data_IF_485698505856
#
_entry.id   IF_485698505856
#
_cell.length_a   1.000
_cell.length_b   1.000
_cell.length_c   1.000
_cell.angle_alpha   90.00
_cell.angle_beta   90.00
_cell.angle_gamma   90.00
#
_symmetry.space_group_name_H-M   'P 1'
#
loop_
_entity.id
_entity.type
_entity.pdbx_description
1 polymer ?
#
# COMPACT_ATOMS: atom_id res chain seq x y z
N UNK A 1 63.68 -67.02 -9.45
CA UNK A 1 64.72 -66.41 -10.44
C UNK A 1 64.51 -66.01 -11.84
N UNK A 2 63.40 -66.71 -11.88
CA UNK A 2 63.28 -66.67 -13.75
C UNK A 2 61.80 -65.88 -14.28
N UNK A 3 60.95 -65.28 -13.25
CA UNK A 3 60.35 -64.59 -13.84
C UNK A 3 60.66 -62.95 -13.73
N UNK A 4 61.37 -62.42 -12.76
CA UNK A 4 62.45 -61.11 -13.24
C UNK A 4 63.27 -61.22 -14.21
N UNK A 5 63.97 -62.35 -15.23
CA UNK A 5 64.37 -62.11 -15.96
C UNK A 5 63.63 -62.06 -17.20
N UNK A 6 62.48 -63.14 -17.29
CA UNK A 6 61.00 -62.91 -18.11
C UNK A 6 60.65 -61.47 -18.63
N UNK A 7 60.45 -60.82 -17.40
CA UNK A 7 60.08 -59.40 -17.57
C UNK A 7 61.26 -58.58 -18.09
N UNK A 8 62.48 -58.49 -17.63
CA UNK A 8 63.72 -57.95 -18.32
C UNK A 8 63.70 -58.14 -19.67
N UNK A 9 63.66 -59.52 -20.26
CA UNK A 9 64.14 -59.63 -21.79
C UNK A 9 63.02 -59.43 -22.38
N UNK A 10 61.65 -59.28 -22.22
CA UNK A 10 60.49 -58.77 -22.51
C UNK A 10 60.52 -56.94 -22.40
N UNK A 11 60.73 -56.21 -21.78
CA UNK A 11 61.48 -55.26 -21.95
C UNK A 11 62.33 -54.34 -22.44
N UNK A 12 63.25 -55.19 -22.65
CA UNK A 12 64.86 -54.93 -23.87
C UNK A 12 64.01 -54.96 -25.16
N UNK A 13 63.15 -56.47 -25.48
CA UNK A 13 62.39 -56.41 -26.92
C UNK A 13 61.39 -55.21 -27.29
N UNK A 14 61.18 -55.22 -26.41
CA UNK A 14 60.26 -53.70 -26.43
C UNK A 14 60.63 -52.59 -26.36
N UNK A 15 61.74 -52.07 -25.98
CA UNK A 15 62.88 -50.86 -26.00
C UNK A 15 63.54 -51.18 -27.45
N UNK A 16 63.53 -52.17 -28.45
CA UNK A 16 64.60 -52.62 -29.54
C UNK A 16 63.83 -52.37 -30.55
N UNK A 17 61.99 -52.06 -30.58
CA UNK A 17 61.25 -52.52 -31.46
C UNK A 17 61.06 -50.91 -32.47
N UNK A 18 61.42 -50.76 -33.99
CA UNK A 18 61.35 -49.56 -34.44
C UNK A 18 59.96 -49.48 -35.24
N UNK A 19 59.02 -50.25 -34.76
CA UNK A 19 57.45 -50.34 -34.90
C UNK A 19 57.09 -49.10 -34.06
N UNK A 20 58.26 -48.21 -33.57
CA UNK A 20 57.87 -47.29 -32.01
C UNK A 20 56.99 -45.92 -32.62
N UNK A 21 56.71 -45.61 -33.80
CA UNK A 21 55.22 -44.94 -33.92
C UNK A 21 54.13 -45.18 -33.36
N UNK A 22 54.27 -45.97 -33.40
CA UNK A 22 52.58 -47.27 -32.30
C UNK A 22 52.66 -46.57 -31.30
N UNK A 23 53.36 -46.39 -30.33
CA UNK A 23 53.52 -46.53 -29.02
C UNK A 23 53.79 -44.81 -28.87
N UNK A 24 54.54 -43.75 -29.99
CA UNK A 24 54.53 -42.30 -29.40
C UNK A 24 53.07 -41.99 -29.45
N UNK A 25 52.40 -42.64 -30.49
CA UNK A 25 51.55 -41.90 -30.92
C UNK A 25 50.27 -42.53 -30.06
N UNK A 26 50.50 -44.20 -29.40
CA UNK A 26 49.64 -44.26 -28.24
C UNK A 26 49.64 -42.89 -27.31
N UNK A 27 50.87 -42.91 -26.85
CA UNK A 27 51.23 -42.16 -25.80
C UNK A 27 50.47 -40.59 -25.63
N UNK A 28 50.87 -40.21 -27.08
CA UNK A 28 50.29 -38.67 -27.14
C UNK A 28 48.78 -39.04 -27.18
N UNK A 29 48.30 -39.94 -27.69
CA UNK A 29 47.05 -39.73 -27.74
C UNK A 29 46.54 -40.31 -26.51
N UNK A 30 46.75 -41.20 -25.51
CA UNK A 30 45.76 -40.92 -24.37
C UNK A 30 46.11 -40.27 -23.11
N UNK A 31 47.34 -39.39 -23.09
CA UNK A 31 46.59 -38.06 -22.70
C UNK A 31 45.51 -37.05 -22.68
N UNK A 32 45.04 -36.76 -24.59
CA UNK A 32 44.30 -36.09 -24.37
C UNK A 32 42.85 -36.52 -24.70
N UNK A 33 42.62 -38.25 -24.21
CA UNK A 33 41.19 -39.16 -24.09
C UNK A 33 41.30 -39.11 -22.41
N UNK A 34 42.12 -39.39 -21.57
CA UNK A 34 42.06 -39.60 -20.13
C UNK A 34 41.59 -37.85 -19.85
N UNK A 35 42.35 -36.60 -20.30
CA UNK A 35 42.04 -35.67 -20.08
C UNK A 35 40.56 -35.36 -20.45
N UNK A 36 39.76 -35.75 -21.96
CA UNK A 36 38.24 -35.79 -22.03
C UNK A 36 37.47 -36.83 -21.06
N UNK A 37 37.92 -38.29 -21.02
CA UNK A 37 37.40 -38.52 -19.40
C UNK A 37 37.46 -38.07 -18.58
N UNK A 38 38.29 -37.44 -18.04
CA UNK A 38 38.26 -36.62 -16.80
C UNK A 38 36.96 -35.66 -15.99
N UNK A 39 37.35 -34.85 -17.55
CA UNK A 39 36.10 -33.89 -17.83
C UNK A 39 34.86 -34.34 -18.08
N UNK A 40 34.40 -35.10 -18.52
CA UNK A 40 33.12 -35.79 -18.98
C UNK A 40 32.80 -36.58 -17.34
N UNK A 41 33.79 -36.67 -16.26
CA UNK A 41 33.63 -37.09 -15.41
C UNK A 41 32.71 -35.85 -14.25
N UNK A 42 33.77 -35.42 -14.52
CA UNK A 42 33.79 -33.81 -13.45
C UNK A 42 32.37 -32.85 -13.92
N UNK A 43 32.13 -33.08 -15.43
CA UNK A 43 30.83 -32.67 -16.07
C UNK A 43 29.59 -33.52 -15.24
N UNK A 44 30.07 -34.52 -15.33
CA UNK A 44 28.60 -35.42 -14.85
C UNK A 44 28.32 -35.50 -12.89
N UNK A 45 28.95 -35.05 -12.75
CA UNK A 45 29.09 -34.59 -11.60
C UNK A 45 28.30 -33.35 -11.42
N UNK A 46 28.67 -32.11 -12.20
CA UNK A 46 28.32 -31.25 -12.10
C UNK A 46 26.57 -31.19 -12.51
N UNK A 47 26.40 -31.56 -13.84
CA UNK A 47 25.02 -32.33 -13.67
C UNK A 47 24.25 -32.39 -12.95
N UNK A 48 24.43 -33.96 -11.91
CA UNK A 48 24.16 -34.33 -10.63
C UNK A 48 23.64 -33.38 -9.73
N UNK A 49 25.17 -32.35 -9.58
CA UNK A 49 24.42 -31.66 -8.79
C UNK A 49 24.04 -30.37 -8.71
N UNK A 50 23.30 -30.20 -10.16
CA UNK A 50 22.51 -29.11 -10.90
C UNK A 50 21.33 -29.64 -10.37
N UNK A 51 20.67 -31.12 -10.76
CA UNK A 51 19.82 -31.89 -10.52
C UNK A 51 19.20 -31.63 -9.05
N UNK A 52 20.33 -31.93 -8.49
CA UNK A 52 19.46 -31.72 -6.84
C UNK A 52 19.59 -30.39 -6.65
N UNK A 53 20.17 -29.28 -6.84
CA UNK A 53 20.20 -27.64 -6.27
C UNK A 53 18.78 -27.61 -7.14
N UNK A 54 18.15 -28.06 -8.40
CA UNK A 54 17.07 -27.35 -8.68
C UNK A 54 15.70 -28.11 -7.99
N UNK A 55 16.14 -29.21 -7.61
CA UNK A 55 15.28 -30.01 -6.42
C UNK A 55 14.89 -29.19 -5.37
N UNK A 56 16.20 -29.39 -5.00
CA UNK A 56 16.22 -29.05 -3.17
C UNK A 56 15.89 -27.22 -3.40
N UNK A 57 16.16 -26.21 -4.05
CA UNK A 57 15.45 -24.99 -4.72
C UNK A 57 14.21 -24.62 -4.79
N UNK A 58 13.40 -25.79 -5.91
CA UNK A 58 11.85 -25.79 -5.30
C UNK A 58 11.53 -26.31 -4.51
N UNK A 59 11.91 -27.20 -3.55
CA UNK A 59 11.22 -27.73 -2.48
C UNK A 59 11.58 -26.80 -1.66
N UNK A 60 12.65 -25.93 -1.54
CA UNK A 60 12.39 -24.60 -0.46
C UNK A 60 11.39 -23.76 -0.77
N UNK A 61 11.53 -23.06 -2.41
CA UNK A 61 10.89 -22.24 -2.25
C UNK A 61 9.05 -22.79 -2.31
N UNK A 62 9.00 -24.00 -2.69
CA UNK A 62 7.76 -24.23 -2.36
C UNK A 62 7.25 -24.28 -1.23
N UNK A 63 8.23 -24.63 0.04
CA UNK A 63 7.93 -24.47 1.38
C UNK A 63 7.62 -23.15 1.87
N UNK A 64 8.15 -22.01 1.31
CA UNK A 64 8.68 -20.88 1.51
C UNK A 64 7.00 -20.11 1.08
N UNK A 65 6.59 -20.90 0.18
CA UNK A 65 4.92 -20.51 -0.56
C UNK A 65 4.41 -20.79 0.24
N UNK A 66 4.12 -22.45 0.68
CA UNK A 66 3.14 -22.71 1.26
C UNK A 66 2.83 -21.82 2.83
N UNK A 67 4.21 -21.51 3.74
CA UNK A 67 4.17 -21.28 4.73
C UNK A 67 3.68 -20.03 4.41
N UNK A 68 3.54 -18.84 3.84
CA UNK A 68 2.86 -17.45 3.09
C UNK A 68 1.70 -18.01 3.26
N UNK A 69 1.15 -18.96 2.55
CA UNK A 69 -0.47 -19.24 2.45
C UNK A 69 -1.41 -20.00 3.78
N UNK A 70 -0.67 -20.22 4.81
CA UNK A 70 -0.90 -21.02 5.66
C UNK A 70 -0.79 -20.01 7.06
N UNK A 71 -0.54 -18.48 6.82
CA UNK A 71 -1.13 -17.67 7.86
C UNK A 71 0.25 -17.02 8.24
N UNK A 72 1.49 -17.74 8.20
CA UNK A 72 2.53 -16.96 8.75
C UNK A 72 2.99 -16.07 7.75
N UNK A 73 3.97 -15.22 9.09
CA UNK A 73 4.18 -13.88 8.39
C UNK A 73 5.28 -14.48 7.95
N UNK A 74 5.46 -14.38 6.83
CA UNK A 74 6.94 -14.20 5.62
C UNK A 74 6.70 -13.00 5.44
N UNK A 75 8.19 -12.30 5.69
CA UNK A 75 8.63 -10.68 5.16
C UNK A 75 8.65 -10.76 3.48
N UNK A 76 8.18 -10.55 2.59
CA UNK A 76 8.17 -10.60 1.12
C UNK A 76 9.11 -9.86 1.14
N UNK A 77 9.96 -8.74 1.54
CA UNK A 77 10.87 -7.81 1.48
C UNK A 77 12.05 -9.02 1.23
N UNK A 78 12.66 -8.19 -0.12
CA UNK A 78 14.26 -8.56 -0.42
C UNK A 78 15.23 -9.89 -0.34
N UNK A 79 15.28 -8.89 0.61
CA UNK A 79 16.17 -9.27 2.07
C UNK A 79 15.99 -10.33 2.97
N UNK A 80 14.69 -10.69 3.67
CA UNK A 80 14.01 -11.57 4.79
C UNK A 80 13.93 -12.52 4.01
N UNK A 81 12.73 -12.21 2.59
CA UNK A 81 12.46 -13.47 1.61
C UNK A 81 13.91 -14.18 1.03
N UNK A 82 15.00 -13.47 0.83
CA UNK A 82 16.34 -14.54 0.78
C UNK A 82 16.58 -15.29 1.79
N UNK A 83 16.28 -15.11 2.90
CA UNK A 83 16.80 -15.69 4.16
C UNK A 83 16.11 -16.56 4.47
N UNK A 84 14.66 -16.44 4.44
CA UNK A 84 13.77 -17.88 4.29
C UNK A 84 14.44 -19.09 3.19
N UNK A 85 14.29 -18.76 1.90
CA UNK A 85 14.50 -19.36 0.87
C UNK A 85 15.88 -20.19 1.09
N UNK A 86 17.10 -19.23 1.49
CA UNK A 86 18.41 -19.84 2.16
C UNK A 86 18.40 -21.02 3.18
N UNK A 87 17.60 -20.53 4.21
CA UNK A 87 17.34 -21.64 5.39
C UNK A 87 17.08 -22.80 4.92
N UNK A 88 16.18 -23.08 4.14
CA UNK A 88 14.98 -24.01 3.93
C UNK A 88 15.84 -24.63 3.05
N UNK A 89 16.68 -23.92 2.02
CA UNK A 89 17.57 -24.91 0.71
C UNK A 89 19.09 -25.04 1.51
N UNK A 90 19.26 -24.85 2.53
CA UNK A 90 20.61 -25.13 3.20
C UNK A 90 19.91 -26.47 4.12
N UNK A 91 19.35 -26.87 4.43
CA UNK A 91 18.11 -28.15 5.20
C UNK A 91 18.03 -28.90 4.14
N UNK A 92 17.55 -28.64 2.55
CA UNK A 92 16.78 -29.44 1.64
C UNK A 92 18.09 -30.13 0.80
N UNK A 93 19.72 -29.55 1.14
CA UNK A 93 20.86 -29.67 0.41
C UNK A 93 21.45 -30.75 1.71
N UNK A 94 21.53 -30.88 2.78
CA UNK A 94 22.16 -31.76 4.01
C UNK A 94 22.90 -31.27 3.96
N UNK A 95 24.13 -32.32 3.47
CA UNK A 95 25.52 -32.60 4.27
C UNK A 95 25.81 -31.46 3.23
N UNK A 96 25.91 -31.16 2.16
CA UNK A 96 26.22 -30.17 0.59
C UNK A 96 25.72 -28.85 0.79
N UNK A 97 24.92 -28.54 1.74
CA UNK A 97 24.24 -27.08 1.82
C UNK A 97 25.64 -26.44 3.06
N UNK A 98 26.11 -27.32 4.25
CA UNK A 98 27.02 -27.09 5.57
C UNK A 98 27.90 -26.52 4.93
N UNK A 99 28.77 -27.47 4.01
CA UNK A 99 29.99 -27.26 3.03
C UNK A 99 30.51 -26.72 1.66
N UNK A 100 29.30 -25.85 1.22
CA UNK A 100 29.58 -25.14 0.18
C UNK A 100 28.93 -23.87 0.39
N UNK A 101 29.58 -22.48 -0.24
CA UNK A 101 29.44 -21.49 -0.45
C UNK A 101 28.03 -21.14 -1.26
N UNK A 102 26.78 -21.81 -0.45
CA UNK A 102 25.50 -21.60 -1.38
C UNK A 102 25.10 -20.40 -1.37
N UNK A 103 25.15 -19.69 -2.42
CA UNK A 103 24.42 -18.08 -2.71
C UNK A 103 23.37 -18.17 -3.10
N UNK A 104 21.97 -17.66 -2.03
CA UNK A 104 20.71 -17.63 -3.00
C UNK A 104 19.95 -16.07 -2.76
N UNK A 105 18.98 -15.96 -3.97
CA UNK A 105 18.42 -14.76 -3.76
C UNK A 105 17.24 -15.30 -3.82
N UNK A 106 16.01 -14.03 -3.80
CA UNK A 106 14.47 -14.33 -3.70
C UNK A 106 14.05 -13.23 -3.96
N UNK A 107 13.17 -12.89 -4.50
CA UNK A 107 12.46 -11.90 -4.61
C UNK A 107 10.66 -12.39 -5.51
N UNK A 108 9.76 -11.15 -5.01
CA UNK A 108 8.61 -11.34 -6.01
C UNK A 108 8.63 -10.65 -7.25
N UNK A 109 8.29 -11.31 -7.97
CA UNK A 109 8.60 -10.73 -9.44
C UNK A 109 8.07 -10.20 -9.80
N UNK A 110 7.57 -8.99 -10.71
CA UNK A 110 6.57 -8.09 -11.83
C UNK A 110 4.89 -8.86 -11.51
N UNK A 111 5.40 -10.18 -11.44
CA UNK A 111 4.33 -11.57 -11.74
C UNK A 111 3.68 -11.50 -10.33
N UNK A 112 4.18 -11.56 -9.05
CA UNK A 112 4.01 -11.79 -7.67
C UNK A 112 4.01 -13.53 -7.50
N UNK A 113 4.96 -14.05 -8.25
CA UNK A 113 5.44 -15.37 -8.33
C UNK A 113 6.87 -14.97 -7.45
N UNK A 114 7.02 -16.00 -6.45
CA UNK A 114 8.39 -16.31 -5.64
C UNK A 114 9.24 -16.70 -7.39
N UNK A 115 10.22 -15.52 -7.32
CA UNK A 115 11.57 -16.37 -8.21
C UNK A 115 13.04 -16.96 -7.12
N UNK A 116 13.42 -17.47 -6.85
CA UNK A 116 14.29 -17.93 -6.59
C UNK A 116 15.40 -18.46 -7.47
N UNK A 117 16.60 -17.62 -7.06
CA UNK A 117 17.47 -18.36 -7.55
C UNK A 117 19.13 -18.48 -7.03
N UNK A 118 19.71 -20.26 -6.77
CA UNK A 118 20.64 -20.56 -6.18
C UNK A 118 22.20 -20.65 -7.26
N UNK A 119 23.11 -20.62 -6.58
CA UNK A 119 24.32 -20.66 -6.86
C UNK A 119 25.25 -22.01 -5.77
N UNK A 120 25.47 -22.88 -6.69
CA UNK A 120 27.16 -23.51 -5.92
C UNK A 120 28.44 -23.98 -6.63
N UNK A 121 29.31 -23.92 -6.10
CA UNK A 121 30.49 -23.99 -6.82
C UNK A 121 30.93 -25.73 -6.60
N UNK A 122 30.93 -26.24 -7.29
CA UNK A 122 31.50 -27.92 -7.32
C UNK A 122 33.57 -27.75 -7.85
N UNK A 123 33.71 -28.49 -6.43
CA UNK A 123 35.08 -28.26 -7.29
C UNK A 123 35.61 -29.49 -8.08
N UNK A 124 36.15 -29.50 -8.98
CA UNK A 124 36.60 -30.45 -10.25
C UNK A 124 37.43 -31.49 -9.53
N UNK A 125 37.90 -32.76 -9.90
CA UNK A 125 38.82 -33.72 -9.36
C UNK A 125 39.62 -33.90 -10.36
N UNK A 126 39.64 -33.75 -11.41
CA UNK A 126 40.33 -33.91 -12.58
C UNK A 126 40.42 -33.42 -13.24
N UNK A 127 39.39 -32.31 -14.03
CA UNK A 127 39.99 -30.82 -14.45
C UNK A 127 40.84 -29.62 -13.65
N UNK A 128 41.18 -30.18 -12.68
CA UNK A 128 41.94 -29.15 -11.67
C UNK A 128 43.22 -29.65 -11.93
N UNK A 129 43.72 -30.18 -12.47
CA UNK A 129 44.84 -30.90 -13.22
C UNK A 129 45.14 -30.12 -14.19
N UNK A 130 44.09 -29.27 -15.37
CA UNK A 130 44.94 -28.66 -16.23
C UNK A 130 44.05 -27.19 -15.68
N UNK A 131 44.00 -27.06 -14.48
CA UNK A 131 43.68 -25.30 -13.99
C UNK A 131 42.46 -24.84 -13.40
N UNK A 132 41.43 -25.76 -14.19
CA UNK A 132 39.98 -25.30 -13.96
C UNK A 132 39.61 -25.98 -12.56
N UNK A 133 39.75 -25.51 -11.18
CA UNK A 133 39.21 -26.25 -10.53
C UNK A 133 38.13 -26.13 -9.66
N UNK A 134 37.26 -25.39 -10.48
CA UNK A 134 35.81 -25.37 -9.91
C UNK A 134 34.80 -25.12 -11.26
N UNK A 135 33.55 -25.62 -11.06
CA UNK A 135 32.48 -25.59 -11.76
C UNK A 135 31.37 -24.60 -11.04
N UNK A 136 30.77 -23.19 -11.66
CA UNK A 136 29.36 -22.75 -11.11
C UNK A 136 28.60 -23.52 -11.85
N UNK A 137 27.95 -24.00 -10.68
CA UNK A 137 26.48 -24.55 -11.37
C UNK A 137 25.04 -23.54 -10.10
N UNK A 138 24.04 -23.21 -11.66
CA UNK A 138 23.12 -22.14 -10.94
C UNK A 138 21.87 -22.85 -11.21
N UNK A 139 20.73 -22.74 -10.63
CA UNK A 139 19.26 -22.98 -10.55
C UNK A 139 18.87 -22.18 -10.06
N UNK A 140 17.68 -22.28 -10.94
CA UNK A 140 16.71 -21.07 -10.89
C UNK A 140 14.88 -21.70 -10.67
N UNK A 141 14.37 -20.87 -9.77
CA UNK A 141 12.85 -21.41 -10.06
C UNK A 141 11.81 -20.45 -9.76
N UNK A 142 10.57 -20.45 -10.36
CA UNK A 142 9.16 -19.70 -9.56
C UNK A 142 8.07 -20.15 -9.69
N UNK A 143 7.54 -19.98 -8.17
CA UNK A 143 6.52 -20.63 -7.70
C UNK A 143 5.24 -19.60 -7.66
N UNK A 144 4.28 -19.73 -8.23
CA UNK A 144 2.99 -19.23 -7.86
C UNK A 144 2.34 -19.00 -6.82
N UNK A 145 2.09 -17.35 -5.94
CA UNK A 145 1.72 -17.66 -4.87
C UNK A 145 0.11 -17.97 -5.37
N UNK A 146 -0.67 -18.27 -4.54
CA UNK A 146 -2.05 -17.37 -4.42
C UNK A 146 -2.52 -16.05 -4.10
N UNK A 147 -2.91 -15.60 -4.45
CA UNK A 147 -3.17 -14.23 -4.85
C UNK A 147 -3.75 -13.74 -3.36
N UNK A 148 -2.92 -12.66 -2.38
CA UNK A 148 -3.01 -12.74 -1.31
C UNK A 148 -4.95 -12.24 -1.07
N UNK A 149 -5.18 -11.81 0.33
CA UNK A 149 -5.70 -10.98 0.99
C UNK A 149 -6.08 -9.56 0.73
N UNK A 150 -6.88 -9.38 0.23
CA UNK A 150 -7.13 -7.71 0.13
C UNK A 150 -7.62 -6.75 1.16
N UNK A 151 -6.68 -5.77 1.62
CA UNK A 151 -7.29 -4.61 1.94
C UNK A 151 -7.23 -3.48 1.39
N UNK A 152 -8.53 -2.53 1.83
CA UNK A 152 -8.91 -1.49 0.69
C UNK A 152 -9.47 -0.41 1.55
N UNK A 153 -9.19 0.86 1.52
CA UNK A 153 -9.70 1.98 1.93
C UNK A 153 -9.81 2.99 1.07
N UNK A 154 -11.73 3.16 1.35
CA UNK A 154 -11.94 3.93 0.29
C UNK A 154 -11.95 5.67 1.06
N UNK A 155 -10.70 6.50 0.24
CA UNK A 155 -11.05 8.06 0.66
C UNK A 155 -11.82 8.31 -0.39
N UNK A 156 -12.93 8.95 -0.09
CA UNK A 156 -14.25 9.89 0.14
C UNK A 156 -14.38 11.23 -0.25
N UNK A 157 -14.63 11.81 -1.02
CA UNK A 157 -14.59 12.87 -0.77
C UNK A 157 -16.35 13.50 -0.69
N UNK A 158 -16.62 14.14 0.44
CA UNK A 158 -18.06 14.38 0.91
C UNK A 158 -18.39 15.57 1.17
N UNK A 159 -17.64 16.68 0.44
CA UNK A 159 -17.71 18.04 0.39
C UNK A 159 -18.90 18.34 0.17
N UNK A 160 -19.41 19.89 0.09
CA UNK A 160 -20.08 20.30 -0.20
C UNK A 160 -20.69 20.12 -1.72
N UNK A 161 -20.10 20.36 -2.11
CA UNK A 161 -19.92 20.66 -3.91
C UNK A 161 -20.25 18.99 -4.18
N UNK A 162 -20.65 18.10 -3.41
CA UNK A 162 -20.95 16.58 -3.66
C UNK A 162 -22.32 16.81 -3.46
N UNK A 163 -23.29 17.52 -2.36
CA UNK A 163 -24.33 17.53 -1.94
C UNK A 163 -25.27 16.80 -3.80
N UNK A 164 -26.61 16.56 -2.82
CA UNK A 164 -27.43 16.09 -3.87
C UNK A 164 -27.27 15.02 -5.15
N UNK A 165 -27.42 14.96 -5.97
CA UNK A 165 -26.81 13.98 -6.73
C UNK A 165 -25.57 13.33 -6.86
N UNK A 166 -24.69 14.05 -6.90
CA UNK A 166 -23.17 13.63 -6.81
C UNK A 166 -23.04 12.44 -5.54
N UNK A 167 -23.10 12.38 -4.31
CA UNK A 167 -23.47 11.92 -3.41
C UNK A 167 -23.60 10.70 -3.45
N UNK A 168 -25.42 10.61 -4.15
CA UNK A 168 -25.83 9.11 -4.63
C UNK A 168 -24.81 8.92 -5.33
N UNK A 169 -24.55 9.25 -6.76
CA UNK A 169 -23.70 8.72 -7.75
C UNK A 169 -22.25 8.05 -7.10
N UNK A 170 -22.31 8.11 -5.82
CA UNK A 170 -20.81 8.05 -5.20
C UNK A 170 -21.13 7.04 -4.21
N UNK A 171 -22.06 6.85 -3.81
CA UNK A 171 -22.52 6.01 -2.82
C UNK A 171 -23.14 4.44 -3.84
N UNK A 172 -23.60 4.35 -5.41
CA UNK A 172 -23.58 3.75 -5.96
C UNK A 172 -23.03 2.86 -6.77
N UNK A 173 -21.92 3.74 -7.09
CA UNK A 173 -20.56 3.48 -7.29
C UNK A 173 -19.67 2.51 -5.90
N UNK A 174 -19.49 3.32 -4.73
CA UNK A 174 -18.56 2.89 -4.02
C UNK A 174 -19.90 1.41 -3.48
N UNK A 175 -20.78 0.97 -3.55
CA UNK A 175 -21.99 0.01 -3.58
C UNK A 175 -21.85 -1.06 -4.28
N UNK A 176 -21.30 -0.78 -5.87
CA UNK A 176 -20.31 -1.69 -6.90
C UNK A 176 -19.55 -2.47 -6.26
N UNK A 177 -18.51 -1.34 -5.67
CA UNK A 177 -17.18 -1.21 -5.34
C UNK A 177 -16.89 -2.56 -4.50
N UNK A 178 -17.94 -2.66 -3.28
CA UNK A 178 -17.59 -3.30 -2.35
C UNK A 178 -18.22 -4.50 -2.19
N UNK A 179 -19.38 -4.58 -3.45
CA UNK A 179 -20.00 -5.80 -3.81
C UNK A 179 -19.12 -6.40 -4.84
N UNK A 180 -18.53 -6.03 -5.43
CA UNK A 180 -17.68 -7.04 -6.32
C UNK A 180 -15.96 -7.42 -5.43
N UNK A 181 -15.79 -6.40 -4.53
CA UNK A 181 -14.45 -6.95 -3.12
C UNK A 181 -15.06 -7.93 -2.71
N UNK A 182 -16.53 -8.40 -1.99
CA UNK A 182 -16.80 -9.03 -1.27
C UNK A 182 -17.36 -10.18 -1.77
N UNK A 183 -17.55 -10.23 -3.29
CA UNK A 183 -17.55 -11.32 -4.29
C UNK A 183 -16.28 -12.31 -4.39
N UNK A 184 -14.87 -11.99 -3.96
CA UNK A 184 -14.13 -12.54 -4.30
C UNK A 184 -14.09 -14.15 -3.02
N UNK A 185 -13.99 -15.23 -3.26
CA UNK A 185 -14.32 -16.36 -2.30
C UNK A 185 -13.60 -16.17 -1.49
N UNK A 186 -14.12 -16.60 -0.09
CA UNK A 186 -14.02 -16.97 1.40
C UNK A 186 -13.91 -15.07 2.00
N UNK A 187 -14.19 -14.31 1.21
CA UNK A 187 -14.37 -12.94 1.47
C UNK A 187 -14.05 -12.32 2.69
N UNK A 188 -14.95 -12.55 3.68
CA UNK A 188 -14.69 -12.90 5.11
C UNK A 188 -13.63 -12.79 5.25
N UNK A 189 -12.77 -13.82 5.22
CA UNK A 189 -11.36 -13.88 5.73
C UNK A 189 -10.38 -13.27 4.62
N UNK A 190 -10.10 -12.96 2.92
CA UNK A 190 -9.33 -12.62 2.26
C UNK A 190 -10.15 -11.23 2.21
N UNK A 191 -10.91 -10.21 2.86
CA UNK A 191 -11.23 -8.77 1.92
C UNK A 191 -11.47 -7.95 3.11
N UNK A 192 -10.67 -7.32 3.80
CA UNK A 192 -11.41 -6.19 4.49
C UNK A 192 -11.35 -4.83 4.11
N UNK A 193 -12.58 -4.05 4.19
CA UNK A 193 -12.51 -2.56 3.52
C UNK A 193 -12.33 -1.52 4.89
N UNK A 194 -12.15 -0.92 4.39
CA UNK A 194 -11.71 1.05 5.12
C UNK A 194 -13.34 1.98 4.01
N UNK A 195 -13.83 3.09 4.92
CA UNK A 195 -14.42 3.97 4.44
C UNK A 195 -13.88 4.69 5.15
N UNK A 196 -13.60 6.13 4.44
CA UNK A 196 -12.82 7.18 4.88
C UNK A 196 -14.08 8.12 4.47
N UNK A 197 -14.47 8.80 4.39
CA UNK A 197 -15.32 10.37 4.25
C UNK A 197 -14.89 11.40 5.00
N UNK A 198 -13.94 12.40 4.12
CA UNK A 198 -13.55 13.10 4.07
C UNK A 198 -13.94 14.53 4.09
N UNK A 199 -14.26 15.63 4.60
CA UNK A 199 -14.12 16.73 3.74
C UNK A 199 -12.69 17.91 4.58
N UNK A 200 -12.92 19.14 4.92
CA UNK A 200 -11.38 19.74 5.47
C UNK A 200 -11.04 19.02 6.24
N UNK A 201 -11.97 18.12 7.24
CA UNK A 201 -11.55 17.27 8.05
C UNK A 201 -11.69 15.68 8.27
N UNK A 202 -11.64 14.83 8.85
CA UNK A 202 -11.98 13.32 9.02
C UNK A 202 -12.32 13.09 10.38
N UNK A 203 -13.34 12.68 10.53
CA UNK A 203 -13.92 12.18 11.56
C UNK A 203 -13.45 10.54 12.33
N UNK A 204 -12.87 10.90 13.13
CA UNK A 204 -12.50 8.98 13.65
C UNK A 204 -13.58 8.40 14.76
N UNK A 205 -14.73 9.31 14.64
CA UNK A 205 -15.60 8.57 15.74
C UNK A 205 -14.92 9.08 17.02
N UNK A 206 -16.03 8.66 18.01
CA UNK A 206 -15.95 9.25 20.01
C UNK A 206 -15.06 7.65 20.01
N UNK A 207 -15.08 6.40 19.71
CA UNK A 207 -14.53 5.48 20.22
C UNK A 207 -12.78 5.75 20.71
N UNK A 208 -12.01 6.38 20.19
CA UNK A 208 -10.82 6.73 20.43
C UNK A 208 -10.49 7.79 21.34
N UNK A 209 -11.71 8.11 22.07
CA UNK A 209 -11.45 9.72 22.93
C UNK A 209 -10.38 9.58 23.75
N UNK A 210 -10.17 8.63 24.68
CA UNK A 210 -9.49 8.54 25.10
C UNK A 210 -7.95 7.73 25.24
N UNK A 211 -7.35 7.44 23.31
CA UNK A 211 -6.60 6.93 22.76
C UNK A 211 -5.31 7.86 23.16
N UNK A 212 -4.33 7.40 23.80
CA UNK A 212 -3.13 8.54 24.06
C UNK A 212 -2.32 8.62 22.90
N UNK A 213 -2.86 7.92 21.83
CA UNK A 213 -1.94 8.82 20.61
C UNK A 213 -3.12 10.24 20.15
N UNK A 214 -4.33 10.61 21.01
CA UNK A 214 -5.00 11.73 20.49
C UNK A 214 -4.76 12.54 21.87
N UNK A 215 -4.75 14.02 21.64
CA UNK A 215 -4.97 14.90 22.34
C UNK A 215 -5.90 15.90 21.94
N UNK A 216 -6.44 16.74 23.27
CA UNK A 216 -7.42 18.12 22.79
C UNK A 216 -8.96 17.18 23.45
N UNK A 217 -9.29 15.79 23.20
CA UNK A 217 -10.69 15.30 22.62
C UNK A 217 -11.75 15.14 24.18
N UNK A 218 -11.18 15.98 24.83
CA UNK A 218 -11.99 15.86 26.15
C UNK A 218 -13.07 17.40 26.00
N UNK A 219 -14.32 17.09 26.33
CA UNK A 219 -15.04 17.73 26.56
C UNK A 219 -15.20 18.72 27.86
N UNK A 220 -14.88 20.30 27.62
CA UNK A 220 -15.01 21.01 28.71
C UNK A 220 -16.26 22.16 28.73
N UNK A 221 -16.31 22.97 29.65
CA UNK A 221 -17.77 23.73 30.00
C UNK A 221 -16.59 25.06 30.39
N UNK A 222 -16.57 26.54 30.07
CA UNK A 222 -16.04 27.57 29.82
C UNK A 222 -17.46 27.95 31.01
N UNK A 223 -17.10 28.19 32.50
CA UNK A 223 -17.83 28.92 32.95
C UNK A 223 -18.36 30.48 32.63
N UNK A 224 -19.27 30.76 32.56
CA UNK A 224 -20.38 31.96 32.55
C UNK A 224 -19.33 33.22 32.90
N UNK A 225 -18.75 34.29 32.03
CA UNK A 225 -18.10 34.64 33.00
C UNK A 225 -18.31 36.87 32.14
N UNK A 226 -18.44 37.52 33.21
CA UNK A 226 -19.12 38.72 32.77
C UNK A 226 -20.65 39.04 33.21
N UNK A 227 -20.77 40.36 33.38
CA UNK A 227 -22.17 40.47 33.61
C UNK A 227 -23.30 40.94 32.99
N UNK A 228 -24.50 40.67 33.18
CA UNK A 228 -25.59 40.60 32.36
C UNK A 228 -26.03 41.92 31.63
N UNK A 229 -26.62 42.34 30.22
CA UNK A 229 -26.40 43.54 29.37
C UNK A 229 -27.70 43.95 29.13
N UNK A 230 -28.24 44.77 28.91
CA UNK A 230 -29.88 45.76 28.74
C UNK A 230 -29.20 45.12 26.84
N UNK A 231 -29.76 44.98 26.00
CA UNK A 231 -29.66 44.65 24.82
C UNK A 231 -31.25 45.42 24.37
N UNK A 232 -31.36 46.41 23.04
CA UNK A 232 -32.17 46.67 22.72
C UNK A 232 -33.24 45.92 21.72
N UNK A 233 -34.35 45.58 22.18
CA UNK A 233 -35.13 44.39 21.14
C UNK A 233 -35.22 45.17 20.23
N UNK A 234 -34.96 44.71 19.11
CA UNK A 234 -35.14 45.87 17.43
C UNK A 234 -35.86 44.67 16.80
N UNK A 235 -37.30 45.06 16.71
CA UNK A 235 -38.32 44.58 15.81
C UNK A 235 -37.83 45.05 14.04
N UNK A 236 -38.10 44.32 13.55
CA UNK A 236 -38.02 44.73 11.66
C UNK A 236 -39.61 45.41 11.57
N UNK A 237 -39.85 46.45 11.16
CA UNK A 237 -40.73 47.27 10.89
C UNK A 237 -40.86 47.74 9.82
N UNK A 238 -39.87 48.31 8.69
CA UNK A 238 -39.41 48.50 7.13
C UNK A 238 -39.58 47.84 6.37
N UNK A 239 -40.55 46.11 6.70
CA UNK A 239 -41.09 45.45 5.78
C UNK A 239 -38.97 44.74 5.24
N UNK A 240 -39.54 43.29 4.21
CA UNK A 240 -38.19 42.70 3.67
C UNK A 240 -38.33 43.38 2.35
N UNK A 241 -37.21 43.40 2.08
CA UNK A 241 -36.52 43.45 0.58
C UNK A 241 -35.81 42.42 0.36
N UNK A 242 -36.08 40.98 -0.84
CA UNK A 242 -35.29 40.21 -1.26
C UNK A 242 -33.86 40.13 -1.59
N UNK A 243 -32.77 40.14 -0.85
CA UNK A 243 -31.44 40.63 -1.76
C UNK A 243 -31.24 39.36 -2.72
N UNK A 244 -31.12 39.37 -3.87
CA UNK A 244 -30.21 38.26 -4.60
C UNK A 244 -28.97 38.07 -5.21
N UNK A 245 -28.01 37.50 -4.82
CA UNK A 245 -26.84 37.49 -4.82
C UNK A 245 -25.97 36.02 -5.18
N UNK A 246 -25.06 35.89 -5.54
CA UNK A 246 -24.07 34.69 -5.68
C UNK A 246 -23.39 34.48 -4.53
N UNK A 247 -23.92 33.38 -3.76
CA UNK A 247 -23.35 32.52 -3.19
C UNK A 247 -22.11 31.59 -3.35
N UNK A 248 -20.84 31.63 -2.54
CA UNK A 248 -20.38 30.59 -3.15
C UNK A 248 -20.28 29.17 -2.22
N UNK A 249 -20.19 27.77 -2.36
CA UNK A 249 -20.34 26.59 -1.71
C UNK A 249 -19.10 26.14 -1.82
N UNK A 250 -18.19 25.94 -1.40
CA UNK A 250 -17.08 25.19 -1.98
C UNK A 250 -16.75 25.05 -3.08
N UNK A 251 -16.29 26.28 -3.76
CA UNK A 251 -15.74 27.15 -4.65
C UNK A 251 -16.72 26.69 -6.12
N UNK A 252 -18.06 26.20 -5.67
CA UNK A 252 -19.30 26.52 -6.63
C UNK A 252 -19.99 27.42 -6.20
N UNK A 253 -20.21 28.70 -7.38
CA UNK A 253 -20.81 29.43 -7.43
C UNK A 253 -22.29 29.51 -7.95
N UNK A 254 -23.25 29.43 -6.86
CA UNK A 254 -24.92 29.41 -7.17
C UNK A 254 -25.44 30.83 -7.16
N UNK A 255 -26.61 30.71 -7.62
CA UNK A 255 -27.63 32.42 -7.32
C UNK A 255 -28.11 31.98 -5.42
N UNK A 256 -28.17 32.79 -4.79
CA UNK A 256 -28.89 32.60 -3.28
C UNK A 256 -29.89 33.94 -3.34
N UNK A 257 -30.62 33.83 -2.34
CA UNK A 257 -31.12 34.88 -1.65
C UNK A 257 -31.79 34.74 -0.01
N UNK A 258 -31.48 35.69 0.41
CA UNK A 258 -32.29 36.15 1.78
C UNK A 258 -33.16 37.70 1.90
N UNK A 259 -33.82 37.32 2.92
CA UNK A 259 -34.54 38.43 3.63
C UNK A 259 -33.47 39.64 4.36
N UNK A 260 -33.41 40.88 3.63
CA UNK A 260 -33.31 41.80 4.34
C UNK A 260 -34.21 43.00 4.74
N UNK A 261 -34.28 43.39 6.26
CA UNK A 261 -34.96 44.03 6.48
C UNK A 261 -34.56 45.52 6.73
N UNK A 262 -35.66 46.46 6.31
CA UNK A 262 -35.48 47.86 5.43
C UNK A 262 -35.61 48.85 6.65
N UNK A 263 -35.33 48.28 8.06
CA UNK A 263 -35.90 49.27 9.02
C UNK A 263 -36.30 48.55 10.65
N UNK A 264 -35.18 48.81 11.67
CA UNK A 264 -35.74 48.72 12.62
C UNK A 264 -36.09 49.54 13.79
N UNK A 265 -36.99 49.01 14.37
CA UNK A 265 -37.49 50.16 15.36
C UNK A 265 -37.08 49.31 16.75
N UNK A 266 -37.01 49.79 17.71
CA UNK A 266 -36.32 49.55 19.31
C UNK A 266 -38.05 49.46 19.91
N UNK A 267 -38.66 47.79 20.07
CA UNK A 267 -39.58 47.66 21.29
C UNK A 267 -38.76 47.21 22.71
N UNK A 268 -38.51 48.12 23.43
CA UNK A 268 -37.64 47.59 24.75
C UNK A 268 -36.82 47.30 25.28
N UNK A 269 -36.47 46.27 25.94
CA UNK A 269 -35.35 45.80 25.90
C UNK A 269 -34.94 45.06 26.59
N UNK A 270 -34.25 43.88 26.13
CA UNK A 270 -34.20 42.34 26.98
C UNK A 270 -33.15 42.26 27.41
N UNK A 271 -32.69 41.58 28.73
CA UNK A 271 -31.57 41.48 29.35
C UNK A 271 -30.91 40.33 28.69
N UNK A 272 -29.54 40.17 28.39
CA UNK A 272 -28.44 38.82 28.08
C UNK A 272 -27.67 38.87 28.69
N UNK A 273 -27.89 37.96 29.61
CA UNK A 273 -26.90 37.33 30.43
C UNK A 273 -25.80 36.40 30.10
N UNK A 274 -24.76 36.63 30.07
CA UNK A 274 -23.48 35.20 29.69
C UNK A 274 -23.77 33.75 30.51
N UNK A 275 -23.73 33.25 29.65
CA UNK A 275 -24.32 31.72 29.89
C UNK A 275 -22.85 30.63 29.56
N UNK A 276 -22.97 29.78 30.24
CA UNK A 276 -21.76 28.92 30.45
C UNK A 276 -21.58 28.14 28.94
N UNK A 277 -20.09 27.78 28.30
CA UNK A 277 -20.54 27.41 27.21
C UNK A 277 -19.87 25.83 26.75
N UNK A 278 -20.79 25.14 26.19
CA UNK A 278 -20.23 23.59 26.67
C UNK A 278 -19.50 23.31 25.09
N UNK A 279 -17.94 23.33 25.23
CA UNK A 279 -17.20 22.69 24.71
C UNK A 279 -17.01 20.83 24.42
N UNK A 280 -17.34 20.75 22.65
CA UNK A 280 -17.54 19.29 22.51
C UNK A 280 -16.92 18.76 21.96
N UNK A 281 -15.95 17.95 21.71
CA UNK A 281 -15.66 17.31 20.69
C UNK A 281 -16.15 16.30 19.44
N UNK A 282 -16.19 16.36 18.32
CA UNK A 282 -17.73 15.46 18.19
C UNK A 282 -16.81 13.91 17.30
N UNK A 283 -15.70 14.13 17.00
CA UNK A 283 -14.76 12.91 16.90
C UNK A 283 -14.06 13.58 15.53
N UNK A 284 -14.10 15.27 15.16
CA UNK A 284 -12.81 15.66 13.89
C UNK A 284 -11.38 15.52 14.42
N UNK A 285 -10.48 15.90 13.48
CA UNK A 285 -9.50 15.46 14.38
C UNK A 285 -8.87 16.82 12.97
N UNK A 286 -7.68 17.21 13.49
CA UNK A 286 -6.73 18.56 12.51
C UNK A 286 -5.43 17.80 11.98
N UNK A 287 -4.70 18.37 11.58
CA UNK A 287 -3.27 18.04 11.31
C UNK A 287 -2.38 18.14 12.01
N UNK A 288 -1.34 17.03 12.19
CA UNK A 288 0.29 17.15 13.13
C UNK A 288 0.96 18.11 12.42
N UNK A 289 2.23 18.68 13.61
CA UNK A 289 3.00 19.95 13.24
C UNK A 289 3.62 19.22 11.54
N UNK A 290 3.66 20.12 10.33
CA UNK A 290 4.72 20.01 9.65
C UNK A 290 6.03 19.40 9.78
N UNK A 291 6.72 18.21 9.38
CA UNK A 291 6.18 17.65 8.41
C UNK A 291 5.39 16.07 9.28
N UNK A 292 4.84 15.77 10.34
CA UNK A 292 4.87 14.16 10.68
C UNK A 292 3.46 13.88 10.05
N UNK A 293 2.68 14.84 8.69
CA UNK A 293 1.64 14.17 8.44
C UNK A 293 1.79 13.82 6.79
N UNK A 294 3.46 13.93 6.50
CA UNK A 294 3.77 13.74 4.83
C UNK A 294 5.14 12.82 5.01
N UNK A 295 5.45 12.56 5.74
CA UNK A 295 7.24 12.02 5.85
C UNK A 295 6.70 10.20 5.88
N UNK A 296 7.92 9.60 5.87
CA UNK A 296 7.84 7.61 5.52
C UNK A 296 7.35 7.59 6.43
N UNK A 297 6.92 7.98 7.61
CA UNK A 297 6.04 7.10 8.80
C UNK A 297 5.22 8.26 9.19
N UNK A 298 4.69 9.15 7.85
CA UNK A 298 3.20 9.74 8.61
C UNK A 298 1.91 8.68 9.13
N UNK A 299 1.55 7.47 8.76
CA UNK A 299 0.83 6.68 9.09
C UNK A 299 0.73 6.47 10.47
N UNK A 300 2.48 6.66 10.99
CA UNK A 300 1.97 6.32 12.93
C UNK A 300 2.02 7.23 13.62
N UNK A 301 1.61 7.54 14.88
CA UNK A 301 1.18 8.06 15.73
C UNK A 301 1.66 7.85 17.23
N UNK A 302 1.81 8.47 18.36
CA UNK A 302 2.60 8.34 19.04
C UNK A 302 2.18 9.09 20.49
N UNK A 303 2.03 9.26 21.60
CA UNK A 303 2.30 9.80 22.66
C UNK A 303 3.03 10.98 22.56
N UNK A 304 4.03 10.95 22.08
CA UNK A 304 5.40 11.81 21.40
C UNK A 304 5.04 12.86 20.26
N UNK A 305 4.08 12.54 19.57
CA UNK A 305 3.35 12.89 18.35
C UNK A 305 1.83 12.62 17.93
N UNK A 306 1.45 13.00 18.71
CA UNK A 306 -0.23 12.57 18.70
C UNK A 306 -0.98 13.43 17.95
N UNK A 307 -2.16 13.34 17.35
CA UNK A 307 -3.06 13.81 16.82
C UNK A 307 -3.85 15.13 17.37
N UNK A 308 -4.27 16.10 16.68
CA UNK A 308 -4.97 17.09 17.51
C UNK A 308 -6.19 16.61 17.95
N UNK A 309 -7.10 16.48 18.34
CA UNK A 309 -8.80 16.90 18.34
C UNK A 309 -9.09 18.03 17.93
N UNK A 310 -10.40 18.44 17.39
CA UNK A 310 -10.84 19.31 16.78
C UNK A 310 -12.01 19.61 17.75
N UNK A 311 -12.09 20.59 18.45
CA UNK A 311 -13.49 20.61 19.58
C UNK A 311 -14.38 21.30 18.94
N UNK A 312 -15.66 21.63 19.20
CA UNK A 312 -16.49 22.52 18.57
C UNK A 312 -16.46 22.81 16.74
N UNK A 313 -15.57 21.65 16.31
CA UNK A 313 -15.78 21.47 14.69
C UNK A 313 -17.09 20.23 14.27
N UNK A 314 -17.61 20.61 13.57
CA UNK A 314 -18.17 20.25 12.84
C UNK A 314 -17.38 19.41 11.42
N UNK A 315 -17.54 18.08 10.89
CA UNK A 315 -16.80 16.81 10.09
C UNK A 315 -18.37 16.20 9.52
N UNK A 316 -17.42 15.52 8.31
CA UNK A 316 -18.30 14.65 8.15
C UNK A 316 -18.66 13.36 8.95
N UNK A 317 -19.66 12.65 8.41
CA UNK A 317 -19.83 11.26 9.16
C UNK A 317 -18.63 10.66 9.73
N UNK A 318 -18.23 9.51 10.88
CA UNK A 318 -17.37 8.99 11.19
C UNK A 318 -16.75 7.83 10.21
N UNK A 319 -14.91 8.03 10.17
CA UNK A 319 -14.76 6.71 9.26
C UNK A 319 -14.99 5.39 9.83
N UNK A 320 -15.25 4.48 8.74
CA UNK A 320 -15.43 2.81 9.26
C UNK A 320 -13.91 2.23 8.95
N UNK A 321 -13.49 1.54 10.04
CA UNK A 321 -12.12 1.45 9.73
C UNK A 321 -12.35 -0.20 9.57
N UNK A 322 -11.07 -0.48 9.41
CA UNK A 322 -11.26 -2.03 8.40
C UNK A 322 -11.49 -2.93 8.65
N UNK A 323 -12.58 -3.74 8.10
CA UNK A 323 -13.71 -4.46 8.87
C UNK A 323 -13.80 -5.66 7.59
N UNK A 324 -14.12 -7.24 7.60
CA UNK A 324 -14.31 -7.87 6.75
C UNK A 324 -16.24 -8.04 6.87
N UNK A 325 -16.67 -7.46 7.31
CA UNK A 325 -18.10 -7.38 7.28
C UNK A 325 -18.98 -6.47 5.93
N UNK A 326 -19.22 -6.90 5.40
CA UNK A 326 -19.69 -6.12 3.87
C UNK A 326 -21.13 -5.55 4.11
N UNK A 327 -21.73 -6.09 5.35
CA UNK A 327 -22.91 -5.42 5.84
C UNK A 327 -22.54 -3.86 6.78
N UNK A 328 -21.39 -4.02 7.33
CA UNK A 328 -20.77 -2.43 8.24
C UNK A 328 -20.42 -2.01 6.78
N UNK A 329 -19.34 -2.03 6.04
CA UNK A 329 -18.90 -1.16 4.58
C UNK A 329 -20.38 -0.30 4.23
N UNK A 330 -21.23 -1.86 3.97
CA UNK A 330 -22.44 -1.19 3.52
C UNK A 330 -22.75 0.12 4.07
N UNK A 331 -23.35 -0.35 5.25
CA UNK A 331 -23.78 0.98 6.45
C UNK A 331 -23.08 2.12 5.97
N UNK A 332 -21.29 2.23 6.49
CA UNK A 332 -21.00 3.21 6.25
C UNK A 332 -20.90 4.09 4.68
N UNK A 333 -21.15 3.32 3.47
CA UNK A 333 -21.44 3.92 2.11
C UNK A 333 -22.69 4.61 2.30
N UNK A 334 -23.71 4.44 2.73
CA UNK A 334 -24.96 4.67 2.99
C UNK A 334 -25.18 5.80 3.51
N UNK A 335 -24.47 6.00 4.65
CA UNK A 335 -24.31 6.64 5.79
C UNK A 335 -23.43 8.36 5.29
N UNK A 336 -23.06 8.26 3.84
CA UNK A 336 -22.27 9.34 3.65
C UNK A 336 -23.28 10.51 3.29
N UNK A 337 -22.79 11.49 3.77
CA UNK A 337 -23.41 13.14 3.52
C UNK A 337 -22.73 14.34 3.25
N UNK A 338 -23.00 15.11 2.35
CA UNK A 338 -22.32 15.90 1.75
C UNK A 338 -22.43 17.16 2.61
N UNK A 339 -20.97 18.00 3.22
CA UNK A 339 -21.25 19.26 3.87
C UNK A 339 -19.64 19.32 4.20
N UNK A 340 -19.01 20.68 4.29
CA UNK A 340 -18.05 21.36 4.29
C UNK A 340 -17.21 21.57 3.04
N UNK A 341 -15.97 21.72 3.35
CA UNK A 341 -15.14 22.43 2.38
C UNK A 341 -14.15 21.53 2.37
N UNK A 342 -13.44 21.39 0.53
CA UNK A 342 -12.17 20.66 0.30
C UNK A 342 -11.36 20.63 0.98
N UNK A 343 -10.27 19.47 1.99
CA UNK A 343 -8.79 19.28 1.54
C UNK A 343 -8.68 17.72 1.96
N UNK A 344 -7.90 17.10 0.52
CA UNK A 344 -8.18 16.48 0.37
C UNK A 344 -6.50 15.52 1.22
N UNK A 345 -5.72 16.13 1.29
CA UNK A 345 -4.85 15.29 2.16
C UNK A 345 -4.90 14.84 3.55
N UNK A 346 -5.70 15.47 4.45
CA UNK A 346 -6.09 14.52 5.48
C UNK A 346 -7.01 13.35 5.10
N UNK A 347 -8.04 13.33 4.02
CA UNK A 347 -8.62 11.96 4.00
C UNK A 347 -7.85 10.89 3.04
N UNK A 348 -7.13 11.17 2.63
CA UNK A 348 -6.00 10.26 1.81
C UNK A 348 -4.72 10.02 3.11
N UNK A 349 -4.46 10.86 4.19
CA UNK A 349 -3.86 10.20 5.27
C UNK A 349 -4.25 9.23 6.19
N UNK A 350 -4.91 9.41 6.60
CA UNK A 350 -6.40 8.52 7.20
C UNK A 350 -6.65 7.01 6.68
N UNK A 351 -6.98 7.53 4.93
CA UNK A 351 -7.22 6.32 4.24
C UNK A 351 -5.69 5.22 4.79
N UNK A 352 -4.69 6.03 4.72
CA UNK A 352 -3.42 5.32 4.81
C UNK A 352 -3.47 4.70 6.11
N UNK A 353 -3.96 5.56 7.70
CA UNK A 353 -3.56 5.10 8.57
C UNK A 353 -4.74 3.54 8.74
N UNK A 354 -5.82 3.55 8.05
CA UNK A 354 -6.90 2.56 8.34
C UNK A 354 -6.26 1.42 7.61
N UNK A 355 -5.21 1.45 6.56
CA UNK A 355 -4.31 0.56 6.33
C UNK A 355 -3.28 -0.34 7.03
N UNK A 356 -2.91 0.84 8.16
CA UNK A 356 -1.32 0.74 8.77
C UNK A 356 -1.42 -0.51 9.74
N UNK A 357 -0.37 -1.22 9.67
CA UNK A 357 0.02 -2.01 10.73
C UNK A 357 0.08 -1.41 11.85
N UNK A 358 0.60 -0.02 12.09
CA UNK A 358 1.33 0.87 13.32
C UNK A 358 0.10 1.34 13.55
N UNK A 359 0.34 2.21 15.04
CA UNK A 359 -0.84 2.65 15.56
C UNK A 359 -1.19 3.96 14.47
N UNK A 360 -2.52 4.48 14.75
CA UNK A 360 -3.68 4.63 15.82
C UNK A 360 -4.34 3.78 15.74
N UNK A 361 -4.24 2.53 14.67
CA UNK A 361 -5.44 1.20 15.00
C UNK A 361 -4.52 0.25 14.83
N UNK A 362 -3.65 0.17 14.32
CA UNK A 362 -3.37 -1.38 13.90
C UNK A 362 -3.71 -2.23 13.30
N UNK A 363 -5.15 -2.21 12.47
CA UNK A 363 -5.63 -3.09 12.14
C UNK A 363 -5.44 -3.65 10.54
N UNK A 364 -4.70 -2.89 9.80
CA UNK A 364 -3.99 -3.29 8.53
C UNK A 364 -2.72 -4.33 8.40
N UNK A 365 -2.67 -5.64 7.84
CA UNK A 365 -1.76 -6.57 7.52
C UNK A 365 0.01 -5.98 7.93
N UNK A 366 0.72 -6.43 7.95
CA UNK A 366 2.66 -5.92 7.83
C UNK A 366 2.63 -5.31 6.47
N UNK A 367 2.94 -4.18 6.24
CA UNK A 367 3.96 -3.79 4.99
C UNK A 367 4.83 -5.03 4.44
N UNK A 368 4.95 -5.28 2.89
CA UNK A 368 5.28 -6.22 2.41
C UNK A 368 4.81 -7.86 2.77
N UNK A 369 3.74 -7.74 3.47
CA UNK A 369 3.18 -8.73 3.62
C UNK A 369 2.53 -9.53 1.83
N UNK A 370 1.61 -10.78 2.28
CA UNK A 370 0.87 -11.09 1.05
C UNK A 370 -0.27 -10.05 0.69
N UNK A 371 -0.69 -9.33 1.76
CA UNK A 371 -2.07 -8.85 1.61
C UNK A 371 -1.74 -7.64 0.79
N UNK A 372 -2.40 -7.29 -0.26
CA UNK A 372 -2.46 -6.67 -1.32
C UNK A 372 -3.08 -5.42 -0.43
N UNK A 373 -2.74 -4.48 -0.76
CA UNK A 373 -3.18 -2.57 -0.14
C UNK A 373 -3.40 -1.81 -0.99
N UNK A 374 -5.00 -1.26 -1.27
CA UNK A 374 -5.39 -0.69 -1.90
C UNK A 374 -5.66 0.90 -1.25
N UNK A 375 -5.47 1.69 -1.96
CA UNK A 375 -6.69 3.26 -1.81
C UNK A 375 -7.26 3.71 -2.59
N UNK A 376 -8.58 3.98 -2.62
CA UNK A 376 -9.10 4.49 -3.87
C UNK A 376 -9.90 6.18 -3.45
N UNK A 377 -9.09 6.79 -3.44
CA UNK A 377 -9.07 7.79 -3.54
C UNK A 377 -10.04 8.83 -4.70
N UNK A 378 -11.08 9.75 -4.67
CA UNK A 378 -12.05 10.10 -5.24
C UNK A 378 -12.23 11.78 -4.90
N UNK A 379 -12.40 12.73 -5.44
CA UNK A 379 -12.76 14.06 -5.71
C UNK A 379 -13.62 14.20 -6.88
N UNK A 380 -14.89 15.21 -6.58
CA UNK A 380 -15.32 16.27 -7.03
C UNK A 380 -14.82 17.49 -7.55
N UNK A 381 -13.63 17.88 -6.63
CA UNK A 381 -13.38 19.42 -6.85
C UNK A 381 -12.01 19.57 -6.20
N UNK A 382 -11.02 20.86 -6.42
CA UNK A 382 -10.17 21.25 -5.91
C UNK A 382 -10.02 21.57 -4.32
N UNK A 383 -8.56 21.32 -3.97
CA UNK A 383 -8.28 21.72 -2.68
C UNK A 383 -8.65 23.61 -2.26
N UNK A 384 -9.64 23.58 -1.44
CA UNK A 384 -10.09 24.97 -1.18
C UNK A 384 -9.61 25.19 0.03
N UNK A 385 -9.33 24.75 1.08
CA UNK A 385 -8.76 24.62 2.19
C UNK A 385 -7.17 24.31 2.34
N UNK A 386 -6.61 24.64 3.06
CA UNK A 386 -5.06 24.32 3.32
C UNK A 386 -4.90 24.59 4.71
N UNK A 387 -3.72 23.63 5.53
CA UNK A 387 -3.36 23.68 7.12
C UNK A 387 -3.10 25.17 7.35
N UNK A 388 -4.20 25.32 8.58
CA UNK A 388 -3.30 26.47 9.12
C UNK A 388 -3.56 25.86 10.80
N UNK A 389 -2.29 25.29 11.06
CA UNK A 389 -2.08 24.41 12.18
C UNK A 389 -2.56 24.81 13.65
N UNK A 390 -3.42 23.75 14.27
CA UNK A 390 -3.74 22.82 13.74
C UNK A 390 -4.56 22.28 12.78
N UNK A 391 -5.54 23.30 12.97
CA UNK A 391 -6.78 23.62 11.68
C UNK A 391 -6.63 23.42 10.04
N UNK A 392 -7.49 23.56 9.05
CA UNK A 392 -7.23 23.16 7.96
C UNK A 392 -8.43 24.34 7.17
N UNK A 393 -8.75 25.43 8.25
CA UNK A 393 -9.23 27.22 7.55
C UNK A 393 -8.34 27.54 6.45
N UNK A 394 -7.03 27.33 6.91
CA UNK A 394 -6.17 27.66 5.66
C UNK A 394 -6.37 27.89 4.10
N UNK A 395 -6.00 28.77 3.01
CA UNK A 395 -6.73 29.04 1.62
C UNK A 395 -5.22 29.08 0.90
N UNK A 396 -4.01 28.46 1.08
CA UNK A 396 -3.43 28.27 0.27
C UNK A 396 -3.45 26.78 -0.60
N UNK A 397 -4.19 26.89 -1.37
CA UNK A 397 -4.06 25.78 -2.56
C UNK A 397 -2.96 25.25 -3.07
N UNK A 398 -1.87 25.73 -3.54
CA UNK A 398 -0.80 25.28 -3.65
C UNK A 398 -0.18 24.29 -2.70
N UNK A 399 0.04 24.92 -1.47
CA UNK A 399 0.60 24.17 -0.42
C UNK A 399 -0.28 23.20 -0.38
N UNK A 400 -1.58 22.88 -0.05
CA UNK A 400 -2.54 21.84 0.17
C UNK A 400 -2.29 21.01 -1.04
N UNK A 401 -1.73 21.11 -2.30
CA UNK A 401 -2.15 20.36 -3.66
C UNK A 401 -0.47 19.39 -2.83
N UNK A 402 0.73 20.32 -2.66
CA UNK A 402 1.59 19.65 -2.63
C UNK A 402 1.65 18.70 -1.32
N UNK A 403 1.27 18.81 -0.47
CA UNK A 403 1.01 18.09 0.74
C UNK A 403 0.11 16.92 0.19
N UNK A 404 -1.06 16.82 -0.53
CA UNK A 404 -1.18 15.49 -1.10
C UNK A 404 -0.68 14.98 -2.09
N UNK A 405 0.49 15.55 -2.75
CA UNK A 405 0.85 15.03 -3.64
C UNK A 405 2.39 13.91 -2.81
N UNK A 406 2.77 14.47 -1.43
CA UNK A 406 3.68 14.68 -1.07
C UNK A 406 2.86 13.25 -0.27
N UNK A 407 1.84 13.14 0.25
CA UNK A 407 1.50 12.07 0.97
C UNK A 407 1.25 10.88 0.04
N UNK A 408 0.88 10.96 -1.26
CA UNK A 408 0.81 10.03 -2.13
C UNK A 408 1.88 9.25 -2.51
N UNK A 409 3.35 9.99 -2.50
CA UNK A 409 4.47 9.59 -2.51
C UNK A 409 4.97 8.95 -1.57
N UNK A 410 4.45 9.31 0.19
CA UNK A 410 4.79 8.08 1.25
C UNK A 410 3.67 6.85 1.00
N UNK A 411 2.85 6.84 1.00
CA UNK A 411 1.68 5.77 0.66
C UNK A 411 2.82 4.86 -0.56
N UNK A 412 2.55 5.28 -1.90
CA UNK A 412 3.27 3.98 -2.93
C UNK A 412 4.97 3.71 -2.09
N UNK A 413 5.25 4.71 -1.30
CA UNK A 413 6.67 4.03 -1.02
C UNK A 413 6.81 3.04 -0.47
N UNK A 414 5.54 2.88 0.59
CA UNK A 414 4.71 1.25 1.76
C UNK A 414 4.23 0.24 0.67
N UNK A 415 4.46 0.37 -1.16
CA UNK A 415 4.13 -1.06 -1.69
C UNK A 415 2.05 -0.56 -1.66
N UNK A 416 1.53 0.43 -1.11
CA UNK A 416 0.07 0.42 -1.65
C UNK A 416 -0.11 1.18 -2.99
N UNK A 417 -1.33 0.34 -3.48
CA UNK A 417 -1.64 0.96 -4.69
C UNK A 417 -2.29 2.02 -4.64
N UNK A 418 -2.24 3.44 -5.26
CA UNK A 418 -3.46 3.79 -5.19
C UNK A 418 -4.55 4.28 -6.14
N UNK A 419 -5.56 4.11 -6.33
CA UNK A 419 -6.40 4.46 -7.74
C UNK A 419 -7.05 5.93 -7.29
N UNK A 420 -6.87 6.65 -8.07
CA UNK A 420 -7.71 7.85 -7.77
C UNK A 420 -8.95 8.58 -9.11
N UNK A 421 -9.45 9.08 -8.77
CA UNK A 421 -11.28 9.19 -9.23
C UNK A 421 -11.53 10.60 -9.50
N UNK A 422 -11.17 11.59 -10.42
CA UNK A 422 -11.97 12.95 -10.60
C UNK A 422 -13.31 12.94 -10.80
N UNK A 423 -14.21 13.46 -10.18
CA UNK A 423 -15.63 13.39 -10.68
C UNK A 423 -15.72 14.87 -10.96
N UNK A 424 -16.07 14.90 -12.40
CA UNK A 424 -16.48 16.07 -12.69
C UNK A 424 -16.06 17.43 -12.25
N UNK A 425 -14.11 17.05 -12.15
CA UNK A 425 -13.72 18.18 -11.71
C UNK A 425 -13.15 18.85 -13.33
N UNK A 426 -12.88 19.95 -13.52
CA UNK A 426 -12.42 20.66 -14.74
C UNK A 426 -11.49 21.35 -14.48
N UNK A 427 -10.96 21.64 -13.21
CA UNK A 427 -8.98 21.98 -12.64
C UNK A 427 -8.18 21.19 -13.22
N UNK A 428 -7.41 21.92 -14.05
CA UNK A 428 -6.10 20.91 -14.66
C UNK A 428 -5.10 20.52 -13.41
N UNK A 429 -4.74 21.82 -12.94
CA UNK A 429 -3.76 21.66 -11.97
C UNK A 429 -4.72 20.35 -11.06
N UNK A 430 -5.35 20.47 -9.91
CA UNK A 430 -6.07 19.18 -9.30
C UNK A 430 -5.91 17.91 -10.05
N UNK A 431 -6.72 17.81 -11.22
CA UNK A 431 -6.59 16.72 -11.97
C UNK A 431 -4.56 16.43 -12.33
N UNK A 432 -4.16 16.84 -12.57
CA UNK A 432 -2.30 16.98 -12.74
C UNK A 432 -2.23 16.26 -11.24
N UNK A 433 -2.88 16.61 -10.01
CA UNK A 433 -1.95 16.24 -8.82
C UNK A 433 -2.29 14.33 -8.64
N UNK A 434 -4.09 14.58 -9.04
CA UNK A 434 -4.37 13.19 -8.96
C UNK A 434 -4.23 12.00 -9.78
N UNK A 435 -4.07 12.57 -10.89
CA UNK A 435 -3.11 11.58 -12.29
C UNK A 435 -1.68 11.09 -11.87
N UNK A 436 -0.50 11.99 -11.10
CA UNK A 436 0.18 11.91 -10.52
C UNK A 436 0.24 11.08 -9.29
N UNK A 437 -0.73 11.37 -8.40
CA UNK A 437 -1.11 10.13 -7.15
C UNK A 437 -1.38 8.96 -7.63
N UNK A 438 -2.12 8.75 -8.57
CA UNK A 438 -2.11 7.75 -9.27
C UNK A 438 -1.14 6.23 -9.55
N UNK A 439 -0.95 4.91 -8.54
CA UNK A 439 0.42 4.20 -8.56
C UNK A 439 0.31 4.01 -10.45
N UNK A 440 -0.52 3.72 -11.30
CA UNK A 440 -0.10 3.85 -12.48
C UNK A 440 -1.28 4.44 -13.57
N UNK A 441 -0.70 4.66 -14.46
CA UNK A 441 -1.52 5.61 -15.77
C UNK A 441 -3.22 5.49 -15.55
N UNK A 442 -2.91 3.80 -15.96
CA UNK A 442 -4.27 2.78 -16.09
C UNK A 442 -5.31 3.17 -14.43
N UNK A 443 -4.57 3.45 -13.25
CA UNK A 443 -4.78 3.93 -12.02
C UNK A 443 -5.91 5.48 -11.83
N UNK A 444 -5.81 6.27 -13.22
CA UNK A 444 -6.42 7.70 -12.95
C UNK A 444 -7.99 7.43 -13.78
N UNK A 445 -8.77 7.94 -13.12
CA UNK A 445 -9.82 8.36 -13.77
C UNK A 445 -10.84 9.73 -13.54
N UNK A 446 -11.11 9.79 -15.30
CA UNK A 446 -11.86 11.42 -15.41
C UNK A 446 -12.94 11.33 -15.77
N UNK A 447 -14.07 11.16 -14.21
CA UNK A 447 -15.31 10.77 -14.86
C UNK A 447 -15.90 11.99 -14.90
N UNK A 448 -16.51 12.26 -15.31
CA UNK A 448 -17.73 13.17 -16.40
C UNK A 448 -19.08 13.28 -16.00
N UNK A 449 -19.53 11.95 -16.11
CA UNK A 449 -20.99 11.80 -15.40
C UNK A 449 -21.43 10.62 -14.09
N UNK A 450 -22.41 10.88 -13.76
CA UNK A 450 -22.59 9.21 -12.65
C UNK A 450 -22.44 8.22 -13.03
N UNK A 451 -22.80 7.79 -14.55
CA UNK A 451 -22.31 6.20 -15.36
C UNK A 451 -21.06 6.02 -15.30
N UNK A 452 -20.60 7.61 -15.78
CA UNK A 452 -18.55 7.39 -15.55
C UNK A 452 -17.78 6.64 -14.49
N UNK A 453 -18.16 7.42 -13.36
CA UNK A 453 -17.88 7.36 -11.95
C UNK A 453 -18.38 5.59 -11.59
N UNK A 454 -19.75 5.21 -11.84
CA UNK A 454 -19.48 3.79 -11.44
C UNK A 454 -18.76 3.00 -12.34
N UNK A 455 -18.87 3.24 -14.04
CA UNK A 455 -17.87 2.51 -14.60
C UNK A 455 -16.16 2.62 -14.06
N UNK A 456 -15.68 3.80 -13.61
CA UNK A 456 -14.49 3.83 -12.85
C UNK A 456 -14.21 3.15 -11.75
N UNK A 457 -15.27 3.34 -10.88
CA UNK A 457 -15.05 1.73 -9.30
C UNK A 457 -15.45 0.24 -9.74
N UNK A 458 -16.12 -0.08 -11.03
CA UNK A 458 -16.24 -1.65 -11.66
C UNK A 458 -15.06 -1.84 -12.00
N UNK A 459 -14.17 -0.85 -13.01
CA UNK A 459 -12.83 -1.26 -13.74
C UNK A 459 -11.58 -0.98 -12.26
N UNK A 460 -11.87 -0.79 -11.12
CA UNK A 460 -11.26 -0.42 -9.83
C UNK A 460 -11.51 -1.85 -9.38
N UNK A 461 -12.50 -1.72 -8.95
CA UNK A 461 -13.10 -3.58 -7.93
C UNK A 461 -12.37 -4.91 -9.44
N UNK A 462 -12.78 -4.58 -10.60
CA UNK A 462 -11.99 -5.77 -11.82
C UNK A 462 -10.50 -5.77 -11.51
N UNK A 463 -9.95 -4.25 -11.47
CA UNK A 463 -8.00 -4.91 -11.13
C UNK A 463 -7.77 -5.05 -10.13
N UNK A 464 -9.02 -5.13 -8.90
CA UNK A 464 -8.08 -5.90 -7.28
C UNK A 464 -8.89 -7.33 -7.91
N UNK A 465 -9.93 -7.33 -8.02
CA UNK A 465 -10.19 -8.81 -8.00
C UNK A 465 -9.53 -9.93 -9.00
N UNK A 466 -9.14 -9.30 -10.10
CA UNK A 466 -8.23 -10.18 -10.97
C UNK A 466 -6.40 -10.53 -11.09
N UNK A 467 -6.97 -12.27 -10.33
CA UNK A 467 -6.07 -12.61 -10.14
C UNK A 467 -5.17 -12.57 -11.71
N UNK A 468 -3.95 -11.62 -11.76
CA UNK A 468 -3.01 -11.81 -12.86
C UNK A 468 -2.67 -13.35 -12.99
N UNK A 469 -3.16 -13.58 -13.94
CA UNK A 469 -2.23 -15.05 -14.22
C UNK A 469 -1.65 -14.54 -15.41
N UNK A 470 -0.38 -14.54 -14.96
CA UNK A 470 1.10 -14.63 -15.85
C UNK A 470 1.29 -16.20 -16.21
N UNK A 471 1.14 -15.56 -17.90
CA UNK A 471 1.40 -16.50 -18.52
C UNK A 471 3.37 -16.66 -18.84
#
# INVERSE_FOLDING_TARGET
>A
MLLLDMISDKARRFRDDRGGAAAVIFAITVLPMAFAIGAAIDYASAIRMRATLTSSLDSAALSVAVAQVSGQSVNLASGALTHAVKKQLQGALGPYGASAHVTATASIDSSGALAATAQITVPTQLMGIVGVNSINVSATTRVSLPAGPVELAMALDTTGSMAGAKIAALQTAATDLNNTLFSIPNASSNVKVAVVPFNQFVNIGLADRNATWLTGAQDYTTPASGSCTDLPNMVCTGGYTTINSTCTNDGISSPCSWQNCNGYTQQGTYQSCPSAVNHVWHGCVGSRNFPDDVGANADQVSVGNPVPAMIDYWCAGPLQRLTNSQATVQTAINNLTAGGETYIAPGLLWAWRTLSPHAPYSDGAGYGSRTRKYIVLMTDGINTHSPNYPDHYGTDTATANTLTAQTCASIKAKGITIFTVAFQVTDLTIKGVLQNCATSTSGYYDSTSAADLQTAFQAIGNAITQVRILN
#
